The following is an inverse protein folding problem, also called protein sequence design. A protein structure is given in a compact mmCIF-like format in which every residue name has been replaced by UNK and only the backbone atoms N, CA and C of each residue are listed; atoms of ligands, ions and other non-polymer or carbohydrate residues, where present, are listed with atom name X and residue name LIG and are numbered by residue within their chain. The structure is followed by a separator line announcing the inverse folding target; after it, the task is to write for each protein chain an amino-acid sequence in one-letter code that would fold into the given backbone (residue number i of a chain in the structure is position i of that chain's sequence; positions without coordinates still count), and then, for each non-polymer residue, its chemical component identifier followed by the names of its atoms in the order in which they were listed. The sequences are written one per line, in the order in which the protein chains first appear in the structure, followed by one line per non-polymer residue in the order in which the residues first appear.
data_IF_002551686638
#
_entry.id   IF_002551686638
#
_cell.length_a   1.000
_cell.length_b   1.000
_cell.length_c   1.000
_cell.angle_alpha   90.00
_cell.angle_beta   90.00
_cell.angle_gamma   90.00
#
_symmetry.space_group_name_H-M   'P 1'
#
loop_
_entity.id
_entity.type
_entity.pdbx_description
1 polymer ?
#
# COMPACT_ATOMS: atom_id res chain seq x y z
N UNK A 1 -33.64 -34.93 8.29
CA UNK A 1 -32.38 -33.80 9.24
C UNK A 1 -32.75 -32.83 8.39
N UNK A 2 -33.05 -31.99 8.51
CA UNK A 2 -33.04 -30.40 7.37
C UNK A 2 -31.94 -30.07 7.14
N UNK A 3 -31.47 -30.44 5.92
CA UNK A 3 -30.22 -30.82 4.88
C UNK A 3 -31.10 -28.70 4.93
N UNK A 4 -29.68 -27.68 5.32
CA UNK A 4 -29.77 -26.37 5.31
C UNK A 4 -28.76 -26.38 3.34
N UNK A 5 -30.13 -26.26 2.31
CA UNK A 5 -29.88 -26.13 1.05
C UNK A 5 -28.95 -24.74 0.85
N UNK A 6 -27.93 -24.51 0.97
CA UNK A 6 -26.92 -23.31 1.44
C UNK A 6 -25.69 -23.33 0.57
N UNK A 7 -26.77 -22.77 -0.83
CA UNK A 7 -25.01 -23.02 -2.05
C UNK A 7 -24.43 -21.36 -2.09
N UNK A 8 -23.14 -22.07 -1.41
CA UNK A 8 -21.62 -21.00 -0.84
C UNK A 8 -21.60 -20.40 -2.38
N UNK A 9 -22.03 -19.11 -2.58
CA UNK A 9 -21.30 -18.44 -3.77
C UNK A 9 -20.01 -17.79 -3.75
N UNK A 10 -19.04 -17.95 -3.99
CA UNK A 10 -17.75 -17.48 -3.69
C UNK A 10 -17.26 -16.43 -4.72
N UNK A 11 -17.18 -15.42 -3.42
CA UNK A 11 -16.60 -14.18 -4.37
C UNK A 11 -16.00 -14.35 -5.89
N UNK A 12 -15.55 -13.57 -6.87
CA UNK A 12 -14.91 -13.81 -8.07
C UNK A 12 -13.60 -13.31 -8.11
N UNK A 13 -13.21 -12.36 -7.11
CA UNK A 13 -11.84 -12.07 -6.41
C UNK A 13 -11.18 -13.31 -5.25
N UNK A 14 -11.62 -13.77 -4.81
CA UNK A 14 -11.01 -14.86 -3.82
C UNK A 14 -10.20 -15.89 -4.47
N UNK A 15 -10.69 -16.66 -5.54
CA UNK A 15 -10.25 -17.30 -6.63
C UNK A 15 -9.16 -16.83 -7.07
N UNK A 16 -9.42 -15.45 -7.81
CA UNK A 16 -8.04 -15.18 -8.30
C UNK A 16 -7.37 -14.71 -7.38
N UNK A 17 -7.28 -14.84 -6.02
CA UNK A 17 -6.29 -14.32 -5.32
C UNK A 17 -5.10 -15.62 -4.91
N UNK A 18 -6.02 -16.63 -4.93
CA UNK A 18 -5.27 -17.92 -4.97
C UNK A 18 -4.49 -18.39 -5.94
N UNK A 19 -4.04 -17.36 -7.03
CA UNK A 19 -3.28 -17.15 -8.13
C UNK A 19 -2.64 -16.68 -8.40
N UNK A 20 -2.37 -14.98 -7.48
CA UNK A 20 -1.39 -14.42 -7.47
C UNK A 20 -0.84 -13.58 -6.11
N UNK A 21 -0.14 -13.38 -6.07
CA UNK A 21 1.09 -13.32 -5.09
C UNK A 21 1.19 -11.66 -5.11
N UNK A 22 1.25 -10.93 -3.69
CA UNK A 22 0.64 -9.54 -4.00
C UNK A 22 1.78 -8.93 -4.58
N UNK A 23 0.99 -7.63 -5.12
CA UNK A 23 2.05 -6.74 -5.93
C UNK A 23 2.83 -6.12 -5.37
N UNK A 24 4.04 -6.46 -5.67
CA UNK A 24 5.40 -5.80 -5.31
C UNK A 24 5.85 -5.08 -6.52
N UNK A 25 6.69 -3.81 -5.93
CA UNK A 25 7.25 -2.68 -6.04
C UNK A 25 8.21 -3.18 -7.53
N UNK A 26 8.48 -4.36 -7.26
CA UNK A 26 9.47 -5.25 -7.99
C UNK A 26 9.22 -5.20 -9.36
N UNK A 27 7.90 -6.30 -9.50
CA UNK A 27 6.91 -6.36 -10.51
C UNK A 27 6.42 -5.61 -11.66
N UNK A 28 6.83 -4.20 -11.28
CA UNK A 28 6.09 -3.12 -12.81
C UNK A 28 7.41 -3.04 -13.20
N UNK A 29 6.51 -3.36 -14.61
CA UNK A 29 6.99 -2.66 -16.01
C UNK A 29 7.83 -1.48 -15.54
N UNK A 30 8.81 -0.59 -14.75
CA UNK A 30 9.38 0.46 -14.92
C UNK A 30 10.86 0.34 -15.79
N UNK A 31 10.32 0.85 -16.92
CA UNK A 31 11.44 0.94 -17.66
C UNK A 31 12.93 1.36 -17.21
N UNK A 32 13.31 1.43 -17.94
CA UNK A 32 15.31 1.44 -17.10
C UNK A 32 15.60 3.08 -16.64
N UNK A 33 14.90 3.70 -17.43
CA UNK A 33 14.88 5.24 -16.99
C UNK A 33 14.04 5.36 -15.28
N UNK A 34 12.51 4.69 -15.40
CA UNK A 34 12.13 4.51 -14.26
C UNK A 34 12.91 4.07 -12.86
N UNK A 35 13.47 2.66 -13.29
CA UNK A 35 14.17 2.16 -12.07
C UNK A 35 15.48 3.17 -11.87
N UNK A 36 16.14 3.34 -12.77
CA UNK A 36 17.57 4.70 -12.09
C UNK A 36 17.00 5.92 -11.80
N UNK A 37 15.68 6.32 -12.03
CA UNK A 37 14.94 7.60 -11.31
C UNK A 37 14.35 7.08 -9.65
N UNK A 38 13.78 6.04 -9.52
CA UNK A 38 13.42 5.91 -8.04
C UNK A 38 14.37 5.21 -7.14
N UNK A 39 15.85 4.48 -8.07
CA UNK A 39 16.95 4.61 -7.12
C UNK A 39 17.66 5.44 -6.87
N UNK A 40 17.85 6.25 -7.44
CA UNK A 40 18.81 7.72 -7.41
C UNK A 40 17.59 8.25 -6.18
N UNK A 41 16.10 8.79 -6.22
CA UNK A 41 15.17 8.80 -5.46
C UNK A 41 15.13 8.49 -4.16
N UNK A 42 15.34 6.89 -4.25
CA UNK A 42 15.41 6.28 -3.08
C UNK A 42 17.00 6.60 -1.97
N UNK A 43 17.69 6.71 -2.61
CA UNK A 43 18.91 7.34 -2.31
C UNK A 43 18.99 8.55 -1.78
N UNK A 44 18.65 9.34 -2.64
CA UNK A 44 18.67 10.81 -2.04
C UNK A 44 17.77 11.30 -1.08
N UNK A 45 16.55 10.27 -1.11
CA UNK A 45 15.72 10.76 0.20
C UNK A 45 15.70 10.20 1.35
N UNK A 46 17.27 9.60 1.21
CA UNK A 46 17.23 9.27 3.07
C UNK A 46 18.31 10.60 3.48
N UNK A 47 17.85 10.65 4.68
CA UNK A 47 18.83 12.17 5.51
C UNK A 47 20.15 11.94 5.35
N UNK A 48 20.96 11.11 4.94
CA UNK A 48 22.14 10.67 4.69
C UNK A 48 22.49 11.91 3.43
N UNK A 49 21.50 12.13 2.03
CA UNK A 49 22.05 13.20 1.08
C UNK A 49 22.08 14.67 1.71
N UNK A 50 21.13 14.84 2.47
CA UNK A 50 21.35 16.40 3.23
C UNK A 50 22.23 16.49 4.09
N UNK A 51 22.67 15.43 4.50
CA UNK A 51 24.54 15.13 5.80
C UNK A 51 25.32 15.85 4.91
N UNK A 52 25.53 15.01 3.85
CA UNK A 52 26.79 15.14 2.78
C UNK A 52 26.56 16.64 2.08
N UNK A 53 25.27 17.01 1.16
CA UNK A 53 25.31 18.28 0.59
C UNK A 53 25.41 19.35 1.88
N UNK A 54 25.30 19.41 2.89
CA UNK A 54 25.72 20.58 3.48
C UNK A 54 26.91 20.54 3.97
N UNK A 55 27.27 19.35 4.44
CA UNK A 55 29.13 19.19 4.50
C UNK A 55 29.66 19.78 3.76
N UNK A 56 29.44 19.48 2.18
CA UNK A 56 29.94 19.77 0.96
C UNK A 56 30.02 21.23 1.26
N UNK A 57 28.68 22.14 1.30
CA UNK A 57 28.48 23.90 0.97
C UNK A 57 28.90 23.93 2.26
N UNK A 58 29.15 23.83 3.37
CA UNK A 58 30.01 24.50 4.82
C UNK A 58 31.48 23.91 4.34
N UNK A 59 32.28 23.12 3.87
CA UNK A 59 33.32 22.88 3.97
C UNK A 59 33.75 23.59 2.57
N UNK A 60 33.12 23.93 1.27
CA UNK A 60 33.44 24.86 0.19
C UNK A 60 33.46 26.28 0.82
N UNK A 61 32.46 26.89 1.76
CA UNK A 61 32.22 27.98 2.18
C UNK A 61 33.26 28.52 3.25
N UNK A 62 33.90 27.51 3.77
CA UNK A 62 35.29 27.60 4.47
C UNK A 62 36.27 27.86 3.97
N UNK A 63 36.49 26.70 2.84
CA UNK A 63 37.74 26.84 1.64
C UNK A 63 37.59 28.24 1.21
N UNK A 64 37.08 28.37 0.55
CA UNK A 64 36.59 29.88 0.25
C UNK A 64 36.70 31.15 0.54
N UNK A 65 36.68 31.14 1.96
CA UNK A 65 36.89 32.18 2.96
C UNK A 65 37.97 32.54 3.64
N UNK A 66 39.34 31.26 3.48
CA UNK A 66 40.37 30.89 4.05
C UNK A 66 40.69 31.28 2.48
N UNK A 67 40.73 31.07 1.78
CA UNK A 67 41.30 31.58 0.08
C UNK A 67 42.70 30.48 0.04
N UNK A 68 42.41 29.00 0.27
CA UNK A 68 43.25 28.26 0.39
C UNK A 68 43.60 27.63 -1.11
N UNK A 69 44.29 27.45 -1.65
CA UNK A 69 44.57 26.43 -2.95
C UNK A 69 43.57 26.92 -4.38
N UNK A 70 42.57 26.62 -5.15
CA UNK A 70 42.33 27.25 -6.18
C UNK A 70 41.12 28.36 -5.96
N UNK A 71 40.67 28.40 -4.88
CA UNK A 71 40.00 29.41 -4.08
C UNK A 71 41.14 31.01 -4.21
N UNK A 72 42.57 30.80 -4.12
CA UNK A 72 43.27 31.92 -3.78
C UNK A 72 43.42 33.16 -5.30
N UNK A 73 42.82 32.24 -6.21
CA UNK A 73 43.42 32.78 -7.66
C UNK A 73 41.41 32.53 -8.27
N UNK A 74 40.69 32.34 -7.60
CA UNK A 74 39.40 32.76 -7.99
C UNK A 74 38.31 34.10 -7.67
N UNK A 75 38.60 34.92 -8.38
CA UNK A 75 37.89 35.85 -8.31
C UNK A 75 36.07 36.23 -7.65
N UNK A 76 35.22 34.99 -7.83
CA UNK A 76 34.40 34.73 -7.86
C UNK A 76 33.61 33.72 -7.18
N UNK A 77 33.99 33.10 -5.92
CA UNK A 77 33.56 31.83 -5.77
C UNK A 77 32.91 30.81 -5.17
N UNK A 78 32.09 31.89 -4.40
CA UNK A 78 30.54 31.91 -4.02
C UNK A 78 29.42 32.15 -5.53
N UNK A 79 29.43 32.91 -6.07
CA UNK A 79 28.79 33.30 -7.61
C UNK A 79 28.57 31.86 -8.26
N UNK A 80 30.17 31.01 -8.47
CA UNK A 80 30.67 29.27 -8.75
C UNK A 80 29.63 28.45 -8.05
N UNK A 81 29.82 28.58 -6.83
CA UNK A 81 28.75 27.86 -6.25
C UNK A 81 27.72 27.91 -6.25
N UNK A 82 27.33 29.00 -6.28
CA UNK A 82 25.33 28.83 -6.15
C UNK A 82 24.91 28.62 -7.56
N UNK A 83 25.61 28.79 -8.78
CA UNK A 83 25.24 28.42 -9.98
C UNK A 83 25.72 26.80 -10.08
N UNK A 84 26.73 25.79 -9.65
CA UNK A 84 26.54 24.86 -9.30
C UNK A 84 25.66 24.20 -9.13
N UNK A 85 25.50 24.63 -7.59
CA UNK A 85 24.04 24.23 -6.60
C UNK A 85 23.08 24.35 -7.00
N UNK A 86 22.14 25.12 -7.94
CA UNK A 86 21.32 25.79 -9.01
C UNK A 86 21.38 24.18 -10.08
N UNK A 87 22.06 24.01 -10.69
CA UNK A 87 21.73 23.12 -12.00
C UNK A 87 22.11 21.62 -10.92
N UNK A 88 22.54 21.36 -9.82
CA UNK A 88 22.53 20.26 -9.32
C UNK A 88 20.77 19.81 -8.48
N UNK A 89 20.45 21.07 -8.14
CA UNK A 89 19.12 21.34 -7.47
C UNK A 89 18.16 21.03 -8.69
N UNK A 90 18.18 21.61 -9.55
CA UNK A 90 17.46 21.65 -10.84
C UNK A 90 17.03 19.88 -11.19
N UNK A 91 18.07 19.28 -11.56
CA UNK A 91 18.46 17.72 -11.91
C UNK A 91 17.87 17.32 -10.98
N UNK A 92 18.71 17.25 -9.75
CA UNK A 92 17.75 16.56 -8.59
C UNK A 92 15.82 16.40 -8.10
N UNK A 93 15.64 17.59 -8.31
CA UNK A 93 14.03 18.05 -8.72
C UNK A 93 13.45 16.90 -9.80
N UNK A 94 13.81 17.45 -10.94
CA UNK A 94 13.16 16.55 -12.00
C UNK A 94 13.18 15.01 -12.20
N UNK A 95 14.78 14.40 -10.98
CA UNK A 95 14.98 12.80 -10.95
C UNK A 95 13.76 12.34 -9.67
N UNK A 96 13.89 13.25 -8.50
CA UNK A 96 12.89 13.10 -7.53
C UNK A 96 11.53 12.89 -8.33
N UNK A 97 11.09 13.92 -9.11
CA UNK A 97 9.72 14.01 -8.97
C UNK A 97 9.42 12.51 -10.25
N UNK A 98 10.20 12.30 -10.93
CA UNK A 98 9.77 10.99 -12.10
C UNK A 98 9.94 9.62 -10.55
N UNK A 99 11.16 9.89 -9.88
CA UNK A 99 11.24 8.61 -8.96
C UNK A 99 9.78 8.69 -8.20
N UNK A 100 9.45 9.70 -7.62
CA UNK A 100 8.24 9.61 -6.88
C UNK A 100 7.13 8.89 -7.68
N UNK A 101 6.87 9.58 -8.61
CA UNK A 101 5.34 9.02 -9.29
C UNK A 101 5.57 7.43 -10.30
N UNK A 102 6.86 7.29 -10.25
CA UNK A 102 7.07 5.39 -10.57
C UNK A 102 6.82 5.07 -9.09
N UNK A 103 7.34 5.35 -7.78
CA UNK A 103 7.06 4.95 -6.76
C UNK A 103 5.61 4.69 -6.34
N UNK A 104 5.20 5.57 -6.32
CA UNK A 104 3.85 6.39 -6.17
C UNK A 104 2.47 4.90 -7.23
N UNK A 105 2.94 4.99 -8.37
CA UNK A 105 2.11 3.64 -9.04
C UNK A 105 2.08 2.06 -7.99
N UNK A 106 3.11 2.21 -7.52
CA UNK A 106 3.14 0.67 -6.92
C UNK A 106 2.24 0.81 -5.42
N UNK A 107 2.43 1.97 -5.15
CA UNK A 107 1.37 2.62 -3.98
C UNK A 107 -0.22 2.10 -4.26
N UNK A 108 -0.06 3.20 -5.45
CA UNK A 108 -2.08 3.02 -6.43
C UNK A 108 -2.27 1.78 -5.99
N UNK A 109 -1.61 0.57 -7.26
CA UNK A 109 -1.79 -0.69 -6.92
C UNK A 109 -1.95 -1.72 -5.89
N UNK A 110 -1.21 -1.39 -4.58
CA UNK A 110 -1.51 -1.90 -3.78
C UNK A 110 -3.08 -1.03 -2.76
N UNK A 111 -3.31 -0.08 -2.87
CA UNK A 111 -4.81 0.35 -2.50
C UNK A 111 -5.63 -0.29 -3.30
N UNK A 112 -6.07 -0.26 -4.63
CA UNK A 112 -6.55 -1.16 -5.12
C UNK A 112 -6.74 -2.48 -4.94
N UNK A 113 -5.86 -3.39 -4.37
CA UNK A 113 -5.38 -5.14 -4.58
C UNK A 113 -6.44 -5.06 -2.73
N UNK A 114 -6.37 -3.81 -1.92
CA UNK A 114 -6.28 -4.27 -0.79
C UNK A 114 -8.14 -3.40 -0.94
N UNK A 115 -8.21 -2.80 -1.84
CA UNK A 115 -10.13 -2.62 -2.29
C UNK A 115 -10.79 -3.76 -2.31
N UNK A 116 -10.45 -4.43 -3.21
CA UNK A 116 -10.59 -5.41 -4.04
C UNK A 116 -10.67 -6.70 -2.56
N UNK A 117 -9.70 -6.54 -1.76
CA UNK A 117 -9.70 -7.89 -0.78
C UNK A 117 -10.66 -7.09 0.28
N UNK A 118 -11.04 -5.65 0.53
CA UNK A 118 -11.95 -5.65 0.90
C UNK A 118 -13.56 -6.08 0.94
N UNK A 119 -13.58 -5.70 -0.30
CA UNK A 119 -14.71 -6.23 -0.84
C UNK A 119 -14.87 -7.74 -0.89
N UNK A 120 -14.27 -8.59 -1.24
CA UNK A 120 -14.50 -9.69 -1.05
C UNK A 120 -15.13 -10.55 0.56
N UNK A 121 -14.41 -9.54 1.19
CA UNK A 121 -14.27 -10.03 2.91
C UNK A 121 -15.94 -9.55 3.10
N UNK A 122 -16.20 -8.10 2.39
CA UNK A 122 -17.92 -7.94 3.15
C UNK A 122 -18.58 -8.67 2.67
N UNK A 123 -18.38 -9.39 0.97
CA UNK A 123 -19.27 -10.17 0.42
C UNK A 123 -19.29 -11.21 1.59
N UNK A 124 -18.28 -12.27 1.99
CA UNK A 124 -18.77 -12.67 2.29
C UNK A 124 -19.62 -13.07 4.01
N UNK A 125 -18.69 -11.98 4.58
CA UNK A 125 -19.95 -11.75 5.47
C UNK A 125 -21.07 -11.14 5.14
N UNK A 126 -21.47 -10.77 4.19
CA UNK A 126 -22.95 -10.79 4.10
C UNK A 126 -23.52 -12.03 4.22
N UNK A 127 -23.03 -12.68 3.55
CA UNK A 127 -23.13 -14.72 3.26
C UNK A 127 -22.90 -15.07 4.81
N UNK A 128 -22.26 -15.23 5.55
CA UNK A 128 -22.28 -15.69 6.90
C UNK A 128 -23.58 -14.76 7.55
N UNK A 129 -23.97 -13.61 7.00
CA UNK A 129 -25.18 -13.08 7.94
C UNK A 129 -26.66 -13.73 7.09
N UNK A 130 -26.50 -14.07 5.57
CA UNK A 130 -27.45 -14.81 5.30
C UNK A 130 -27.89 -16.49 6.00
N UNK A 131 -26.51 -16.96 6.10
CA UNK A 131 -26.89 -18.10 6.72
C UNK A 131 -27.02 -18.59 8.10
N UNK A 132 -26.82 -17.41 8.99
CA UNK A 132 -27.05 -17.28 10.42
C UNK A 132 -28.66 -16.94 10.16
N UNK A 133 -28.76 -16.64 9.25
CA UNK A 133 -30.51 -16.04 9.27
C UNK A 133 -31.60 -17.56 8.87
N UNK A 134 -30.74 -18.53 8.23
CA UNK A 134 -31.12 -19.42 7.47
C UNK A 134 -31.01 -20.93 9.09
N UNK A 135 -30.21 -20.60 9.65
CA UNK A 135 -29.91 -21.29 10.80
C UNK A 135 -30.99 -21.23 11.76
N UNK A 136 -31.35 -19.81 11.99
CA UNK A 136 -32.32 -18.87 12.92
C UNK A 136 -33.79 -19.65 12.25
N UNK A 137 -33.85 -19.53 11.56
CA UNK A 137 -35.27 -19.96 10.83
C UNK A 137 -35.44 -21.30 11.52
N UNK A 138 -34.55 -22.34 11.16
CA UNK A 138 -34.65 -24.11 11.36
C UNK A 138 -34.53 -23.87 12.94
N UNK A 139 -34.09 -23.42 13.66
CA UNK A 139 -34.31 -23.39 15.39
C UNK A 139 -35.33 -22.78 15.34
N UNK A 140 -35.70 -21.84 15.19
CA UNK A 140 -37.66 -20.94 15.58
C UNK A 140 -38.52 -22.47 14.84
N UNK A 141 -38.18 -23.37 13.85
CA UNK A 141 -38.63 -24.62 13.59
C UNK A 141 -39.29 -25.62 14.66
N UNK A 142 -37.69 -25.85 14.56
CA UNK A 142 -37.88 -27.10 15.84
C UNK A 142 -38.33 -26.63 17.47
N UNK A 143 -37.95 -25.06 17.56
CA UNK A 143 -38.66 -25.08 19.11
C UNK A 143 -40.04 -25.07 18.84
N UNK A 144 -40.69 -24.92 17.51
CA UNK A 144 -42.12 -24.61 17.12
C UNK A 144 -42.90 -26.28 17.31
N UNK A 145 -42.11 -26.84 16.74
CA UNK A 145 -42.42 -28.85 16.51
C UNK A 145 -42.43 -28.88 18.38
N UNK A 146 -41.56 -28.70 19.38
CA UNK A 146 -41.14 -29.20 20.23
C UNK A 146 -42.52 -28.98 21.40
N UNK A 147 -42.74 -27.69 21.35
CA UNK A 147 -43.87 -27.51 21.85
C UNK A 147 -45.16 -27.80 21.17
N UNK A 148 -45.39 -28.64 20.21
CA UNK A 148 -46.41 -28.97 19.52
C UNK A 148 -45.91 -30.35 20.07
N UNK A 149 -45.68 -31.28 20.39
CA UNK A 149 -44.49 -32.33 20.76
C UNK A 149 -45.36 -32.66 22.34
N UNK A 150 -45.29 -31.52 23.50
CA UNK A 150 -45.25 -31.17 24.72
C UNK A 150 -46.71 -30.82 24.91
N UNK A 151 -47.51 -30.38 23.84
CA UNK A 151 -49.07 -30.62 23.75
C UNK A 151 -50.26 -31.49 24.37
N UNK A 152 -49.19 -31.95 23.08
CA UNK A 152 -49.94 -33.55 22.85
C UNK A 152 -49.33 -34.91 23.84
N UNK A 153 -48.69 -34.07 24.12
CA UNK A 153 -48.10 -35.17 25.51
C UNK A 153 -48.92 -35.34 26.69
N UNK A 154 -49.24 -33.43 27.30
CA UNK A 154 -50.17 -33.59 28.12
C UNK A 154 -52.03 -33.80 27.61
N UNK A 155 -51.51 -33.99 26.57
CA UNK A 155 -53.41 -34.09 26.33
C UNK A 155 -53.18 -35.27 26.02
N UNK A 156 -52.37 -36.50 26.19
CA UNK A 156 -52.61 -37.70 26.05
C UNK A 156 -52.47 -38.45 27.57
N UNK A 157 -51.71 -37.73 28.36
CA UNK A 157 -51.87 -38.08 29.96
C UNK A 157 -53.19 -37.47 30.45
N UNK A 158 -53.78 -36.35 30.36
CA UNK A 158 -55.12 -35.94 30.75
C UNK A 158 -55.87 -36.91 30.21
#
# INVERSE_FOLDING_TARGET
MAEVDFVHDPHPHTEKRKLKAPPMVADEHVGFNGRLAAAITRSVGTMWAVYIAFAVQVTYMILATVGIWFFARDPYPFAFLLFLSNIVQLLLMFVIMVGQQVLGQASDKRAVVTYQDAEAILHECIQMQKHLTAQDKALASLIKRMEQLEARIEKSAG
#
